data_IF_230513978141
#
_entry.id   IF_230513978141
#
_cell.length_a   1.000
_cell.length_b   1.000
_cell.length_c   1.000
_cell.angle_alpha   90.00
_cell.angle_beta   90.00
_cell.angle_gamma   90.00
#
_symmetry.space_group_name_H-M   'P 1'
#
loop_
_entity.id
_entity.type
_entity.pdbx_description
1 polymer ?
#
# COMPACT_ATOMS: atom_id res chain seq x y z
N UNK A 1 4.51 9.02 16.19
CA UNK A 1 5.29 8.25 15.15
C UNK A 1 4.32 8.10 13.92
N UNK A 2 3.26 7.31 13.83
CA UNK A 2 2.26 7.20 13.02
C UNK A 2 1.40 8.51 12.41
N UNK A 3 1.13 9.60 12.97
CA UNK A 3 0.98 10.65 12.35
C UNK A 3 1.87 11.13 11.44
N UNK A 4 3.21 10.90 11.42
CA UNK A 4 4.56 11.30 10.83
C UNK A 4 4.70 10.84 9.31
N UNK A 5 4.66 9.20 9.31
CA UNK A 5 4.46 8.31 8.35
C UNK A 5 3.20 8.83 7.30
N UNK A 6 1.95 8.89 8.09
CA UNK A 6 0.70 9.23 7.52
C UNK A 6 0.70 10.37 6.58
N UNK A 7 1.69 11.33 7.66
CA UNK A 7 1.53 12.86 6.94
C UNK A 7 2.64 12.76 5.71
N UNK A 8 3.61 11.99 5.95
CA UNK A 8 4.59 11.82 4.74
C UNK A 8 4.31 10.97 3.93
N UNK A 9 3.13 10.36 3.99
CA UNK A 9 2.60 9.51 2.72
C UNK A 9 1.90 10.12 1.75
N UNK A 10 1.03 11.49 2.80
CA UNK A 10 0.05 12.31 2.13
C UNK A 10 0.53 13.19 0.99
N UNK A 11 2.35 13.52 1.00
CA UNK A 11 2.39 14.38 -0.08
C UNK A 11 2.69 13.57 -1.17
N UNK A 12 2.07 13.62 -2.45
CA UNK A 12 2.29 13.22 -3.85
C UNK A 12 1.58 14.00 -4.69
N UNK A 13 1.95 13.61 -5.93
CA UNK A 13 1.75 14.29 -7.33
C UNK A 13 1.40 13.05 -8.65
N UNK A 14 1.39 12.16 -8.47
CA UNK A 14 1.84 10.77 -9.03
C UNK A 14 1.24 9.33 -8.86
N UNK A 15 0.25 8.55 -9.41
CA UNK A 15 -0.26 7.29 -9.63
C UNK A 15 1.00 6.83 -8.62
N UNK A 16 1.76 6.46 -9.09
CA UNK A 16 3.09 5.73 -8.48
C UNK A 16 3.09 6.29 -6.61
N UNK A 17 2.87 7.22 -6.23
CA UNK A 17 3.42 7.99 -5.54
C UNK A 17 2.12 7.60 -4.48
N UNK A 18 1.00 7.47 -4.77
CA UNK A 18 -0.28 7.31 -4.22
C UNK A 18 -0.35 5.66 -3.52
N UNK A 19 0.32 5.17 -4.78
CA UNK A 19 0.11 3.32 -4.26
C UNK A 19 1.35 3.54 -2.89
N UNK A 20 2.59 4.13 -3.27
CA UNK A 20 3.58 4.18 -1.99
C UNK A 20 3.06 5.01 -0.63
N UNK A 21 2.15 6.13 -0.48
CA UNK A 21 1.29 6.42 0.40
C UNK A 21 0.43 5.14 0.76
N UNK A 22 -0.29 4.29 0.39
CA UNK A 22 -1.05 3.27 0.40
C UNK A 22 -0.24 2.53 1.54
N UNK A 23 0.58 2.16 1.14
CA UNK A 23 1.51 0.99 1.29
C UNK A 23 2.24 1.67 2.67
N UNK A 24 2.69 2.89 2.67
CA UNK A 24 3.15 4.01 3.99
C UNK A 24 1.98 3.77 5.19
N UNK A 25 0.82 3.94 4.69
CA UNK A 25 -0.19 4.13 5.96
C UNK A 25 -0.51 2.67 6.25
N UNK A 26 -0.84 1.66 5.64
CA UNK A 26 -1.12 0.16 5.62
C UNK A 26 0.36 -0.62 7.07
N UNK A 27 1.23 -0.31 6.25
CA UNK A 27 2.38 -0.61 7.32
C UNK A 27 2.40 0.15 9.07
N UNK A 28 1.93 1.65 8.89
CA UNK A 28 2.15 2.40 10.38
C UNK A 28 0.81 1.89 10.93
N UNK A 29 0.04 1.28 10.38
CA UNK A 29 -1.58 0.51 11.06
C UNK A 29 -0.84 -0.81 11.51
N UNK A 30 -0.02 -1.59 10.83
CA UNK A 30 0.77 -3.42 11.37
C UNK A 30 1.37 -2.48 12.47
N UNK A 31 2.25 -1.72 12.41
CA UNK A 31 3.57 -1.36 13.80
C UNK A 31 2.39 -0.64 14.73
N UNK A 32 1.85 -0.05 14.46
CA UNK A 32 0.51 -0.22 15.92
C UNK A 32 0.22 -1.24 16.82
N UNK A 33 -0.64 -1.95 15.60
CA UNK A 33 -1.05 -3.15 16.41
C UNK A 33 -0.44 -3.95 16.74
N UNK A 34 1.08 -3.65 16.52
CA UNK A 34 1.86 -4.75 17.35
C UNK A 34 2.66 -4.41 18.46
N UNK A 35 2.56 -3.04 18.47
CA UNK A 35 2.89 -1.98 19.70
C UNK A 35 2.13 -2.42 20.70
N UNK A 36 1.24 -1.78 20.21
CA UNK A 36 -0.14 -2.69 21.59
C UNK A 36 -0.79 -3.52 21.75
N UNK A 37 -0.37 -4.39 21.09
CA UNK A 37 -0.51 -6.04 21.28
C UNK A 37 0.43 -6.30 22.29
N UNK A 38 1.88 -6.01 22.15
CA UNK A 38 3.33 -6.23 22.83
C UNK A 38 2.86 -5.61 24.14
N UNK A 39 2.21 -4.32 24.56
CA UNK A 39 2.03 -3.51 25.47
C UNK A 39 0.93 -4.62 26.43
N UNK A 40 0.13 -5.15 25.66
CA UNK A 40 -0.76 -6.10 26.69
C UNK A 40 -0.79 -7.61 26.70
N UNK A 41 0.52 -7.77 25.49
CA UNK A 41 0.85 -9.04 25.64
C UNK A 41 -0.22 -10.12 25.51
N UNK A 42 -0.82 -9.29 24.35
CA UNK A 42 -2.05 -10.54 23.67
C UNK A 42 -1.28 -10.74 22.32
N UNK A 43 -1.57 -12.17 22.43
CA UNK A 43 -1.31 -13.15 21.24
C UNK A 43 -2.38 -13.36 19.83
N UNK A 44 -3.54 -12.71 20.38
CA UNK A 44 -3.90 -12.56 19.23
C UNK A 44 -4.41 -11.17 18.58
N UNK A 45 -3.60 -10.15 19.05
CA UNK A 45 -3.19 -8.43 18.40
C UNK A 45 -1.21 -8.73 17.01
N UNK A 46 -1.25 -9.59 18.00
CA UNK A 46 -0.02 -10.27 17.13
C UNK A 46 -0.09 -11.07 15.56
N UNK A 47 -1.49 -12.03 15.87
CA UNK A 47 -1.89 -12.78 14.50
C UNK A 47 -3.10 -11.58 13.93
N UNK A 48 -3.51 -11.02 14.29
CA UNK A 48 -3.76 -9.91 13.54
C UNK A 48 -2.71 -9.20 12.53
N UNK A 49 -1.95 -8.46 13.40
CA UNK A 49 -0.53 -7.86 12.45
C UNK A 49 0.01 -8.49 11.92
N UNK A 50 -0.33 -9.88 11.60
CA UNK A 50 0.63 -11.17 10.43
C UNK A 50 -0.50 -10.96 9.42
N UNK A 51 -1.67 -11.10 9.64
CA UNK A 51 -2.91 -10.95 8.88
C UNK A 51 -2.63 -9.97 8.13
N UNK A 52 -2.42 -8.67 8.61
CA UNK A 52 -2.63 -7.21 7.96
C UNK A 52 -0.99 -6.93 7.02
N UNK A 53 -0.10 -7.76 7.69
CA UNK A 53 1.30 -7.73 6.77
C UNK A 53 0.47 -9.06 5.07
N UNK A 54 -0.29 -10.02 5.10
CA UNK A 54 -0.32 -10.51 4.18
C UNK A 54 -1.26 -9.96 3.12
N UNK A 55 -2.41 -9.24 3.76
CA UNK A 55 -3.25 -8.14 3.38
C UNK A 55 -2.35 -6.79 2.23
N UNK A 56 -1.30 -6.31 3.21
CA UNK A 56 -0.83 -5.57 2.19
C UNK A 56 0.16 -5.98 0.99
N UNK A 57 0.68 -7.03 1.29
CA UNK A 57 1.24 -8.30 0.21
C UNK A 57 0.25 -8.22 -1.23
N UNK A 58 -0.70 -8.72 -0.69
CA UNK A 58 -1.92 -9.12 -1.88
C UNK A 58 -2.19 -7.88 -2.76
N UNK A 59 -2.51 -6.48 -1.64
CA UNK A 59 -2.87 -5.31 -2.34
C UNK A 59 -1.76 -4.75 -3.45
N UNK A 60 -0.36 -4.85 -2.59
CA UNK A 60 0.37 -4.38 -3.05
C UNK A 60 0.49 -5.32 -4.70
N UNK A 61 0.65 -6.85 -4.83
CA UNK A 61 0.46 -7.51 -6.53
C UNK A 61 -0.52 -6.57 -6.86
N UNK A 62 -1.58 -6.55 -6.41
CA UNK A 62 -3.23 -6.11 -7.23
C UNK A 62 -2.63 -4.86 -7.98
N UNK A 63 -1.76 -3.55 -7.07
CA UNK A 63 -1.75 -2.25 -7.55
C UNK A 63 -0.46 -2.74 -8.48
N UNK A 64 0.23 -2.99 -8.93
CA UNK A 64 1.52 -3.48 -9.95
C UNK A 64 0.68 -3.72 -11.23
N UNK A 65 -0.11 -4.92 -10.93
CA UNK A 65 -1.21 -5.84 -11.46
C UNK A 65 -2.37 -4.77 -12.67
N UNK A 66 -2.51 -3.83 -12.10
CA UNK A 66 -3.35 -2.42 -12.37
C UNK A 66 -2.49 -1.44 -12.98
N UNK A 67 -1.34 -1.10 -12.92
CA UNK A 67 -0.64 -0.48 -13.30
C UNK A 67 0.41 -0.73 -15.00
N UNK A 68 0.09 -2.28 -14.80
CA UNK A 68 0.87 -2.74 -15.79
C UNK A 68 0.07 -3.00 -17.11
N UNK A 69 -1.13 -3.41 -16.52
CA UNK A 69 -2.10 -2.80 -17.23
C UNK A 69 -3.30 -2.06 -18.11
N UNK A 70 -2.71 -0.94 -17.42
CA UNK A 70 -2.96 0.73 -17.59
C UNK A 70 -2.13 0.91 -18.60
N UNK A 71 -0.45 0.70 -18.53
CA UNK A 71 0.66 1.11 -19.52
C UNK A 71 0.22 0.20 -20.61
N UNK A 72 -0.37 -1.22 -20.68
CA UNK A 72 -0.35 -1.95 -21.92
C UNK A 72 -1.62 -1.28 -22.67
N UNK A 73 -2.67 -0.54 -22.43
CA UNK A 73 -3.74 -0.08 -22.60
C UNK A 73 -3.58 1.20 -23.78
N UNK A 74 -2.40 2.30 -23.25
CA UNK A 74 -2.13 3.16 -23.33
C UNK A 74 -1.00 3.15 -24.89
N UNK A 75 -0.06 2.53 -24.29
CA UNK A 75 0.54 1.64 -25.71
C UNK A 75 0.00 1.70 -27.35
N UNK A 76 -1.51 0.95 -26.84
CA UNK A 76 -2.55 0.64 -27.94
C UNK A 76 -2.74 1.66 -28.62
N UNK A 77 -3.43 2.75 -27.55
CA UNK A 77 -3.90 3.78 -28.07
C UNK A 77 -2.94 4.74 -29.15
N UNK A 78 -1.82 4.63 -28.63
CA UNK A 78 -0.64 6.10 -29.07
C UNK A 78 -0.48 5.42 -30.80
N UNK A 79 -0.37 3.80 -30.76
CA UNK A 79 -0.63 3.57 -31.85
C UNK A 79 -1.78 3.73 -32.96
N UNK A 80 -2.91 3.51 -32.64
CA UNK A 80 -3.65 3.86 -32.77
C UNK A 80 -3.72 5.42 -34.09
N UNK A 81 -3.18 6.20 -33.22
CA UNK A 81 -3.36 7.56 -33.55
C UNK A 81 -2.53 8.30 -34.82
N UNK A 82 -1.37 7.49 -35.20
CA UNK A 82 -0.93 7.52 -36.22
C UNK A 82 -1.02 6.64 -37.57
N UNK A 83 -2.14 6.45 -37.37
CA UNK A 83 -2.98 5.47 -38.72
C UNK A 83 -4.22 6.27 -39.20
#
# INVERSE_FOLDING_TARGET
MELILLVLGSMGLNMMDIYMMLEMLMMGCTVNSMWMSNMNNDMMGLLYSLMQMMMAGMESAMGLSMLVSFNKMRGTDEMLRWL
#
